data_IF_094853148878
#
_entry.id   IF_094853148878
#
_cell.length_a   1.000
_cell.length_b   1.000
_cell.length_c   1.000
_cell.angle_alpha   90.00
_cell.angle_beta   90.00
_cell.angle_gamma   90.00
#
_symmetry.space_group_name_H-M   'P 1'
#
loop_
_entity.id
_entity.type
_entity.pdbx_description
1 polymer ?
#
# COMPACT_ATOMS: atom_id res chain seq x y z
N UNK A 1 6.71 -10.03 -17.92
CA UNK A 1 6.07 -10.05 -19.30
C UNK A 1 7.29 -9.12 -20.20
N UNK A 2 7.71 -8.31 -20.01
CA UNK A 2 8.18 -7.46 -21.26
C UNK A 2 9.49 -8.33 -21.79
N UNK A 3 10.23 -9.43 -21.08
CA UNK A 3 11.05 -10.27 -21.54
C UNK A 3 10.51 -11.28 -22.25
N UNK A 4 9.60 -11.83 -21.79
CA UNK A 4 8.84 -12.83 -22.35
C UNK A 4 8.23 -12.46 -24.11
N UNK A 5 7.97 -11.52 -23.84
CA UNK A 5 7.01 -11.10 -25.33
C UNK A 5 8.12 -10.92 -26.12
N UNK A 6 9.53 -10.18 -25.76
CA UNK A 6 10.65 -9.85 -26.66
C UNK A 6 10.66 -11.40 -27.48
N UNK A 7 11.32 -12.50 -26.26
CA UNK A 7 11.38 -13.90 -26.69
C UNK A 7 10.22 -14.67 -27.62
N UNK A 8 9.05 -14.30 -27.31
CA UNK A 8 8.33 -14.62 -28.44
C UNK A 8 8.21 -13.77 -29.56
N UNK A 9 8.41 -12.85 -29.60
CA UNK A 9 9.00 -11.94 -31.30
C UNK A 9 7.85 -11.12 -31.31
N UNK A 10 7.03 -11.06 -29.96
CA UNK A 10 5.80 -10.30 -29.74
C UNK A 10 6.61 -8.69 -29.70
N UNK A 11 8.01 -8.22 -29.90
CA UNK A 11 8.11 -6.59 -29.44
C UNK A 11 8.94 -6.74 -30.89
N UNK A 12 8.82 -6.77 -32.13
CA UNK A 12 10.01 -6.36 -33.19
C UNK A 12 10.10 -4.90 -32.94
N UNK A 13 11.57 -4.44 -32.94
CA UNK A 13 12.08 -3.14 -33.02
C UNK A 13 12.00 -2.48 -31.35
N UNK A 14 11.98 -3.34 -30.65
CA UNK A 14 11.48 -2.94 -29.15
C UNK A 14 13.08 -2.47 -28.61
N UNK A 15 13.17 -1.31 -27.84
CA UNK A 15 14.80 -1.11 -27.51
C UNK A 15 14.92 -2.09 -26.37
N UNK A 16 16.66 -2.30 -26.03
CA UNK A 16 16.76 -3.67 -24.96
C UNK A 16 16.07 -3.09 -23.89
N UNK A 17 15.77 -3.83 -22.68
CA UNK A 17 14.86 -3.77 -21.59
C UNK A 17 16.36 -4.19 -20.60
N UNK A 18 16.61 -3.21 -19.82
CA UNK A 18 17.10 -3.24 -18.69
C UNK A 18 16.61 -3.40 -17.09
N UNK A 19 17.24 -4.03 -16.51
CA UNK A 19 16.39 -4.42 -15.29
C UNK A 19 17.06 -3.67 -13.99
N UNK A 20 16.06 -3.17 -13.12
CA UNK A 20 16.80 -2.69 -11.88
C UNK A 20 16.10 -3.37 -10.76
N UNK A 21 16.45 -3.67 -9.18
CA UNK A 21 16.28 -4.43 -8.26
C UNK A 21 17.18 -4.00 -7.06
N UNK A 22 16.48 -3.23 -5.85
CA UNK A 22 17.22 -3.08 -4.78
C UNK A 22 17.67 -4.49 -4.03
N UNK A 23 18.78 -4.13 -3.27
CA UNK A 23 20.00 -4.72 -3.03
C UNK A 23 20.07 -4.26 -1.53
N UNK A 24 20.02 -5.09 -0.58
CA UNK A 24 20.08 -5.20 0.67
C UNK A 24 21.82 -5.91 1.14
N UNK A 25 22.69 -5.42 2.10
CA UNK A 25 23.90 -5.80 2.18
C UNK A 25 23.46 -6.48 3.78
N UNK A 26 22.94 -5.54 4.59
CA UNK A 26 22.56 -5.68 6.24
C UNK A 26 21.50 -5.70 6.27
N UNK A 27 20.39 -5.93 5.50
CA UNK A 27 18.76 -6.23 6.15
C UNK A 27 18.75 -7.15 4.81
N UNK A 28 18.98 -8.28 4.73
CA UNK A 28 18.77 -9.30 3.84
C UNK A 28 17.36 -10.12 3.71
N UNK A 29 16.70 -9.62 4.83
CA UNK A 29 15.19 -9.61 4.72
C UNK A 29 14.23 -8.91 3.84
N UNK A 30 14.84 -7.58 3.71
CA UNK A 30 14.11 -6.92 2.82
C UNK A 30 14.50 -7.27 1.15
N UNK A 31 15.24 -8.32 0.77
CA UNK A 31 16.29 -8.79 -0.15
C UNK A 31 15.21 -9.47 -1.40
N UNK A 32 14.98 -9.05 -2.59
CA UNK A 32 14.02 -9.83 -3.01
C UNK A 32 14.86 -10.29 -4.48
N UNK A 33 16.48 -10.13 -4.46
CA UNK A 33 17.23 -10.34 -5.49
C UNK A 33 16.50 -12.19 -5.74
N UNK A 34 16.77 -12.96 -4.37
CA UNK A 34 16.04 -14.47 -4.87
C UNK A 34 14.90 -14.72 -6.21
N UNK A 35 14.48 -13.12 -6.12
CA UNK A 35 13.18 -13.40 -7.23
C UNK A 35 13.48 -12.84 -8.39
N UNK A 36 14.56 -11.91 -8.28
CA UNK A 36 14.52 -11.38 -9.81
C UNK A 36 15.45 -11.59 -10.50
N UNK A 37 16.75 -12.28 -10.07
CA UNK A 37 17.80 -12.92 -10.68
C UNK A 37 17.47 -14.15 -11.41
N UNK A 38 16.33 -14.86 -10.65
CA UNK A 38 15.74 -15.66 -11.70
C UNK A 38 15.14 -15.23 -12.77
N UNK A 39 14.31 -14.13 -12.90
CA UNK A 39 13.53 -12.97 -14.44
C UNK A 39 14.60 -12.79 -15.24
N UNK A 40 15.94 -12.45 -14.35
CA UNK A 40 16.96 -11.75 -15.47
C UNK A 40 17.90 -12.65 -16.03
N UNK A 41 18.33 -14.11 -15.30
CA UNK A 41 18.55 -14.91 -15.92
C UNK A 41 17.87 -15.62 -17.16
N UNK A 42 16.62 -15.81 -16.81
CA UNK A 42 15.72 -16.46 -17.95
C UNK A 42 15.04 -15.98 -19.04
N UNK A 43 15.64 -14.30 -18.66
CA UNK A 43 15.48 -13.67 -20.21
C UNK A 43 16.48 -12.77 -20.47
N UNK A 44 17.89 -13.37 -20.25
CA UNK A 44 19.31 -12.56 -20.44
C UNK A 44 19.19 -10.85 -20.47
N UNK A 45 18.43 -10.30 -19.00
CA UNK A 45 18.61 -8.80 -18.84
C UNK A 45 19.16 -8.19 -18.33
N UNK A 46 20.08 -7.16 -18.97
CA UNK A 46 20.90 -6.70 -18.51
C UNK A 46 20.27 -5.92 -17.12
N UNK A 47 21.15 -6.25 -15.72
CA UNK A 47 20.63 -5.59 -14.49
C UNK A 47 21.63 -4.83 -13.94
N UNK A 48 21.20 -3.97 -13.10
CA UNK A 48 22.03 -2.83 -12.34
C UNK A 48 21.01 -3.09 -10.92
N UNK A 49 22.22 -3.49 -9.93
CA UNK A 49 21.55 -3.75 -8.52
C UNK A 49 21.37 -1.68 -7.88
N UNK A 50 20.51 -1.65 -7.13
CA UNK A 50 20.16 0.24 -6.56
C UNK A 50 20.56 -0.47 -5.26
N UNK A 51 21.68 -0.32 -4.32
CA UNK A 51 22.17 -0.54 -3.28
C UNK A 51 21.25 0.50 -2.09
N UNK A 52 20.62 -0.13 -0.99
CA UNK A 52 20.31 0.65 -0.17
C UNK A 52 20.45 0.18 1.25
N UNK A 53 20.82 0.81 2.00
CA UNK A 53 21.23 0.76 3.74
C UNK A 53 20.38 1.79 4.43
N UNK A 54 20.77 2.23 5.73
CA UNK A 54 20.44 3.19 6.43
C UNK A 54 20.93 4.23 6.37
N UNK A 55 21.51 4.91 5.57
CA UNK A 55 22.56 5.93 5.50
C UNK A 55 21.24 6.98 4.21
N UNK A 56 20.62 5.94 3.79
CA UNK A 56 19.26 6.41 3.21
C UNK A 56 18.30 6.81 3.76
N UNK A 57 18.29 7.60 5.07
CA UNK A 57 17.09 7.76 5.74
C UNK A 57 16.26 8.92 5.19
N UNK A 58 14.89 8.38 5.08
CA UNK A 58 14.01 9.56 4.34
C UNK A 58 13.78 10.65 5.94
N UNK A 59 13.84 9.97 7.15
CA UNK A 59 13.86 10.88 8.21
C UNK A 59 14.61 11.78 8.32
N UNK A 60 15.64 12.27 7.89
CA UNK A 60 17.01 13.08 7.94
C UNK A 60 16.99 14.07 6.77
N UNK A 61 16.40 15.48 7.52
CA UNK A 61 15.66 16.47 6.32
C UNK A 61 17.12 16.78 5.39
N UNK A 62 19.05 16.73 5.95
CA UNK A 62 19.85 16.74 5.11
C UNK A 62 19.96 15.44 3.89
N UNK A 63 19.70 14.58 3.87
CA UNK A 63 19.38 13.69 3.40
C UNK A 63 18.49 13.17 2.18
N UNK A 64 17.18 13.64 2.87
CA UNK A 64 15.90 13.76 1.79
C UNK A 64 15.31 14.45 1.76
N UNK A 65 15.11 15.08 0.50
CA UNK A 65 14.32 16.51 -0.15
C UNK A 65 12.62 15.87 -0.32
N UNK A 66 11.53 16.20 0.67
CA UNK A 66 10.24 15.67 0.41
C UNK A 66 9.89 16.41 -1.27
N UNK A 67 8.60 16.01 -1.54
CA UNK A 67 8.45 16.45 -2.94
C UNK A 67 7.60 17.57 -2.16
N UNK A 68 7.60 18.88 -3.04
CA UNK A 68 6.69 20.04 -3.25
C UNK A 68 5.70 20.34 -2.50
N UNK A 69 5.04 19.20 -3.79
CA UNK A 69 3.50 19.78 -4.10
C UNK A 69 2.62 19.05 -2.65
N UNK A 70 3.51 17.67 -2.54
CA UNK A 70 2.59 17.21 -1.54
C UNK A 70 3.57 16.62 -0.26
N UNK A 71 3.55 16.42 1.07
CA UNK A 71 3.79 16.23 2.67
C UNK A 71 3.81 14.64 2.18
N UNK A 72 3.81 13.91 0.96
CA UNK A 72 4.06 12.65 0.74
C UNK A 72 5.28 12.05 0.58
N UNK A 73 5.96 11.42 1.43
CA UNK A 73 7.35 10.46 1.61
C UNK A 73 6.89 9.23 1.03
N UNK A 74 7.75 8.61 0.05
CA UNK A 74 7.45 6.96 -0.04
C UNK A 74 8.76 6.81 0.61
N UNK A 75 8.31 5.66 1.58
CA UNK A 75 8.99 4.58 2.10
C UNK A 75 10.49 4.33 1.31
N UNK A 76 9.75 4.16 -0.39
CA UNK A 76 11.23 3.76 -1.47
C UNK A 76 11.80 4.76 -1.86
N UNK A 77 11.22 6.20 -1.81
CA UNK A 77 11.78 7.35 -2.47
C UNK A 77 13.38 7.37 -2.54
N UNK A 78 14.29 7.05 -1.41
CA UNK A 78 15.67 7.04 -1.55
C UNK A 78 16.21 5.78 -3.08
N UNK A 79 15.40 4.20 -2.61
CA UNK A 79 15.51 3.84 -4.06
C UNK A 79 15.22 4.53 -5.21
N UNK A 80 13.92 4.77 -5.48
CA UNK A 80 13.68 5.23 -6.61
C UNK A 80 13.93 6.38 -7.15
N UNK A 81 15.00 7.54 -6.22
CA UNK A 81 16.01 8.42 -6.34
C UNK A 81 17.05 7.49 -6.54
N UNK A 82 17.73 7.07 -6.36
CA UNK A 82 19.01 6.25 -6.83
C UNK A 82 18.98 5.49 -8.25
N UNK A 83 17.69 4.74 -8.64
CA UNK A 83 17.49 3.92 -9.49
C UNK A 83 16.91 5.08 -10.90
N UNK A 84 16.00 5.93 -10.92
CA UNK A 84 16.27 7.15 -11.68
C UNK A 84 17.88 7.90 -11.70
N UNK A 85 18.47 8.34 -11.24
CA UNK A 85 19.65 9.09 -11.12
C UNK A 85 20.20 7.97 -12.35
N UNK A 86 20.62 6.34 -11.72
CA UNK A 86 20.87 5.14 -12.65
C UNK A 86 20.64 5.73 -13.87
N UNK A 87 19.19 5.58 -13.97
CA UNK A 87 18.72 4.66 -15.65
C UNK A 87 19.02 6.80 -16.23
N UNK A 88 19.04 7.82 -15.81
CA UNK A 88 19.76 8.51 -16.47
C UNK A 88 20.65 8.54 -17.14
N UNK A 89 21.81 8.34 -16.29
CA UNK A 89 23.30 8.20 -16.37
C UNK A 89 23.15 7.21 -17.28
N UNK A 90 22.29 5.61 -17.90
CA UNK A 90 22.32 5.04 -18.36
C UNK A 90 21.34 5.31 -19.94
N UNK A 91 20.85 6.69 -19.87
CA UNK A 91 20.45 6.87 -20.98
C UNK A 91 19.23 6.26 -21.04
N UNK A 92 18.79 5.47 -20.46
CA UNK A 92 17.10 5.13 -20.07
C UNK A 92 16.24 5.84 -20.36
N UNK A 93 15.29 6.24 -20.98
CA UNK A 93 13.94 7.36 -21.32
C UNK A 93 12.62 6.78 -20.66
N UNK A 94 13.00 5.41 -20.36
CA UNK A 94 11.40 5.55 -19.32
C UNK A 94 11.84 4.00 -18.95
N UNK A 95 10.98 3.72 -17.60
CA UNK A 95 11.18 2.88 -16.59
C UNK A 95 9.50 2.06 -16.57
N UNK A 96 9.43 0.86 -16.74
CA UNK A 96 8.11 0.31 -16.44
C UNK A 96 8.20 -0.25 -14.96
N UNK A 97 7.09 -0.02 -14.06
CA UNK A 97 6.93 -0.56 -12.88
C UNK A 97 5.77 -1.38 -12.78
N UNK A 98 5.32 -2.00 -11.80
CA UNK A 98 4.56 -2.40 -10.64
C UNK A 98 3.64 -2.38 -9.68
N UNK A 99 3.99 -0.92 -9.11
CA UNK A 99 3.74 0.18 -8.37
C UNK A 99 2.08 -0.54 -7.59
N UNK A 100 1.45 -0.77 -8.61
CA UNK A 100 -0.26 -0.62 -8.29
C UNK A 100 -0.66 -2.12 -8.66
N UNK A 101 0.00 -2.73 -8.89
CA UNK A 101 -0.50 -4.30 -8.93
C UNK A 101 -0.93 -4.75 -7.77
N UNK A 102 -0.69 -4.44 -6.09
CA UNK A 102 -1.02 -4.51 -5.44
C UNK A 102 -3.03 -3.97 -5.32
N UNK A 103 -2.88 -2.36 -5.54
CA UNK A 103 -4.46 -2.36 -5.32
C UNK A 103 -5.22 -2.53 -6.18
N UNK A 104 -4.92 -3.35 -7.50
CA UNK A 104 -5.71 -4.33 -8.60
C UNK A 104 -6.56 -5.85 -8.20
N UNK A 105 -5.24 -5.95 -7.93
CA UNK A 105 -4.76 -7.55 -8.16
C UNK A 105 -4.35 -8.44 -6.86
N UNK A 106 -3.58 -7.41 -5.64
CA UNK A 106 -2.75 -8.18 -4.84
C UNK A 106 -3.27 -7.94 -3.65
N UNK A 107 -3.82 -7.00 -3.26
CA UNK A 107 -4.81 -6.97 -2.20
C UNK A 107 -5.52 -8.25 -1.40
N UNK A 108 -5.87 -8.43 -0.23
CA UNK A 108 -5.89 -9.55 0.06
C UNK A 108 -7.69 -9.00 0.39
N UNK A 109 -7.88 -9.34 -0.62
CA UNK A 109 -9.73 -9.45 -0.09
C UNK A 109 -10.65 -10.05 -0.95
N UNK A 110 -11.20 -11.43 -0.07
CA UNK A 110 -11.42 -12.45 -0.21
C UNK A 110 -13.06 -12.31 -0.13
N UNK A 111 -13.82 -13.06 -1.30
CA UNK A 111 -15.32 -12.76 -1.54
C UNK A 111 -16.12 -14.26 -0.91
N UNK A 112 -16.56 -14.26 -0.12
CA UNK A 112 -17.16 -15.63 0.13
C UNK A 112 -18.81 -15.78 0.28
N UNK A 113 -19.24 -14.67 -0.09
CA UNK A 113 -20.66 -13.99 -0.43
C UNK A 113 -21.20 -13.99 -1.96
N UNK A 114 -20.89 -13.49 -2.61
CA UNK A 114 -20.78 -13.85 -3.87
C UNK A 114 -21.36 -15.31 -4.09
N UNK A 115 -20.34 -16.13 -4.26
CA UNK A 115 -20.52 -17.40 -4.59
C UNK A 115 -21.77 -18.65 -3.69
N UNK A 116 -22.13 -17.51 -2.70
CA UNK A 116 -23.30 -17.97 -2.20
C UNK A 116 -24.74 -18.01 -2.90
N UNK A 117 -24.56 -16.56 -2.99
CA UNK A 117 -25.92 -16.06 -4.19
C UNK A 117 -25.88 -16.66 -5.46
N UNK A 118 -24.56 -17.05 -6.05
CA UNK A 118 -24.43 -18.01 -7.02
C UNK A 118 -24.84 -19.23 -7.09
N UNK A 119 -25.19 -20.49 -5.96
CA UNK A 119 -25.00 -21.35 -5.48
C UNK A 119 -24.09 -22.46 -5.30
N UNK A 120 -22.78 -21.46 -5.21
CA UNK A 120 -21.67 -22.07 -5.26
C UNK A 120 -21.35 -22.74 -3.37
N UNK A 121 -22.18 -23.24 -2.72
CA UNK A 121 -22.14 -22.95 -1.39
C UNK A 121 -20.60 -23.81 -1.02
N UNK A 122 -20.52 -25.11 -1.72
CA UNK A 122 -19.04 -25.87 -1.31
C UNK A 122 -18.47 -25.17 -1.24
N UNK A 123 -17.85 -24.18 -2.55
CA UNK A 123 -16.86 -23.63 -2.78
C UNK A 123 -16.71 -22.24 -1.48
N UNK A 124 -18.31 -21.59 -1.26
CA UNK A 124 -17.89 -20.59 -0.33
C UNK A 124 -17.61 -21.48 0.99
N UNK A 125 -18.46 -22.51 1.47
CA UNK A 125 -17.88 -23.37 3.07
C UNK A 125 -16.47 -23.51 2.51
N UNK A 126 -15.89 -23.91 1.54
CA UNK A 126 -14.28 -24.89 1.71
C UNK A 126 -13.63 -23.42 1.99
N UNK A 127 -13.82 -22.20 1.13
CA UNK A 127 -13.01 -21.35 1.16
C UNK A 127 -12.88 -20.24 2.69
N UNK A 128 -14.20 -20.37 3.27
CA UNK A 128 -14.88 -19.64 4.43
C UNK A 128 -13.91 -20.52 5.60
N UNK A 129 -13.62 -21.92 5.68
CA UNK A 129 -12.68 -22.98 5.88
C UNK A 129 -11.38 -22.52 5.82
N UNK A 130 -10.97 -22.30 4.57
CA UNK A 130 -9.37 -21.88 4.78
C UNK A 130 -9.09 -20.45 5.02
N UNK A 131 -10.08 -19.60 5.31
CA UNK A 131 -9.92 -18.65 5.43
C UNK A 131 -9.80 -18.04 7.11
N UNK A 132 -10.99 -19.41 7.79
CA UNK A 132 -10.75 -19.50 9.58
C UNK A 132 -9.44 -20.17 9.68
N UNK A 133 -8.64 -21.35 8.91
CA UNK A 133 -7.10 -21.92 9.37
C UNK A 133 -6.53 -20.51 9.15
N UNK A 134 -6.09 -20.38 8.23
CA UNK A 134 -5.36 -19.21 7.92
C UNK A 134 -5.51 -17.93 8.42
N UNK A 135 -6.53 -17.14 9.05
CA UNK A 135 -6.51 -16.19 10.47
C UNK A 135 -6.34 -16.99 11.14
N UNK A 136 -6.27 -18.05 12.05
CA UNK A 136 -6.73 -18.93 13.64
C UNK A 136 -7.97 -18.17 13.69
N UNK A 137 -8.62 -18.07 13.43
CA UNK A 137 -9.97 -17.74 13.89
C UNK A 137 -10.71 -18.71 14.02
N UNK A 138 -11.86 -18.59 15.10
CA UNK A 138 -12.96 -19.43 15.32
C UNK A 138 -13.95 -19.46 14.00
N UNK A 139 -15.44 -20.26 14.41
CA UNK A 139 -16.04 -21.05 12.95
C UNK A 139 -17.11 -19.40 13.09
N UNK A 140 -17.23 -19.20 14.44
CA UNK A 140 -18.02 -17.96 14.45
C UNK A 140 -17.14 -16.67 14.05
N UNK A 141 -16.31 -16.35 14.16
CA UNK A 141 -15.78 -15.33 14.12
C UNK A 141 -15.54 -15.14 12.28
N UNK A 142 -15.21 -16.08 11.60
CA UNK A 142 -15.10 -16.33 10.50
C UNK A 142 -15.98 -15.83 9.91
N UNK A 143 -17.20 -16.84 9.92
CA UNK A 143 -18.60 -16.42 9.72
C UNK A 143 -18.87 -15.14 9.90
N UNK A 144 -18.66 -14.44 11.10
CA UNK A 144 -19.78 -13.42 11.33
C UNK A 144 -18.28 -12.21 10.37
N UNK A 145 -17.32 -12.15 10.11
CA UNK A 145 -16.41 -11.29 9.51
C UNK A 145 -16.44 -11.52 7.95
N UNK A 146 -16.43 -13.20 7.32
CA UNK A 146 -16.51 -12.92 6.11
C UNK A 146 -18.55 -13.12 5.85
N UNK A 147 -19.04 -13.65 6.27
CA UNK A 147 -20.89 -13.55 5.51
C UNK A 147 -21.96 -12.62 5.95
N UNK A 148 -21.84 -12.45 7.50
CA UNK A 148 -22.52 -12.11 8.20
C UNK A 148 -22.15 -10.45 7.50
N UNK A 149 -21.15 -9.89 8.28
CA UNK A 149 -20.68 -8.76 7.92
C UNK A 149 -20.82 -7.96 6.43
N UNK A 150 -20.31 -8.82 5.55
CA UNK A 150 -20.84 -8.21 3.58
C UNK A 150 -22.28 -7.87 3.82
N UNK A 151 -22.80 -9.25 4.30
CA UNK A 151 -23.90 -9.50 4.06
C UNK A 151 -25.23 -8.19 4.15
N UNK A 152 -24.69 -8.13 6.07
CA UNK A 152 -25.41 -6.74 6.41
C UNK A 152 -24.73 -5.63 5.26
N UNK A 153 -23.70 -5.43 5.18
CA UNK A 153 -23.24 -3.84 4.20
C UNK A 153 -23.77 -4.06 3.03
N UNK A 154 -24.61 -5.43 2.68
CA UNK A 154 -25.39 -5.34 0.64
C UNK A 154 -26.87 -4.99 1.12
N UNK A 155 -27.36 -5.33 2.29
CA UNK A 155 -29.07 -5.31 2.70
C UNK A 155 -29.47 -4.27 3.56
N UNK A 156 -28.09 -3.75 4.15
CA UNK A 156 -28.43 -2.70 4.43
C UNK A 156 -26.86 -1.53 4.56
N UNK A 157 -27.09 -1.01 3.26
CA UNK A 157 -25.79 0.00 3.54
C UNK A 157 -25.30 1.04 3.71
N UNK A 158 -24.28 1.79 4.27
CA UNK A 158 -24.50 3.36 5.08
C UNK A 158 -25.28 4.20 4.60
N UNK A 159 -26.06 4.24 3.46
CA UNK A 159 -26.00 5.63 3.32
C UNK A 159 -28.11 5.00 3.28
N UNK A 160 -28.19 3.88 3.50
CA UNK A 160 -29.83 3.95 3.78
C UNK A 160 -29.80 4.00 5.72
N UNK A 161 -31.02 5.02 5.32
CA UNK A 161 -31.61 5.31 6.78
C UNK A 161 -30.34 5.57 7.46
N UNK A 162 -29.43 6.41 7.41
CA UNK A 162 -28.66 6.79 8.60
C UNK A 162 -28.61 7.63 9.48
N UNK A 163 -29.77 8.25 10.17
CA UNK A 163 -30.42 8.45 11.41
C UNK A 163 -30.25 7.27 12.24
N UNK A 164 -31.04 6.13 12.04
CA UNK A 164 -31.27 4.62 12.18
C UNK A 164 -29.99 3.94 12.60
N UNK A 165 -29.07 4.03 11.85
CA UNK A 165 -27.69 3.51 12.16
C UNK A 165 -26.96 4.34 12.51
N UNK A 166 -26.90 5.69 13.35
CA UNK A 166 -26.60 7.06 14.25
C UNK A 166 -26.88 6.23 15.71
N UNK A 167 -28.53 5.72 15.61
CA UNK A 167 -29.45 5.23 16.71
C UNK A 167 -28.39 4.05 17.06
N UNK A 168 -28.49 3.44 16.31
CA UNK A 168 -28.05 1.78 16.75
C UNK A 168 -26.47 2.31 17.25
N UNK A 169 -25.95 2.72 16.09
CA UNK A 169 -24.78 2.79 16.44
C UNK A 169 -23.99 3.23 17.66
N UNK A 170 -24.64 4.08 18.50
CA UNK A 170 -24.44 5.17 19.64
C UNK A 170 -25.12 3.98 21.00
N UNK A 171 -25.83 3.44 20.59
CA UNK A 171 -26.02 2.16 21.47
C UNK A 171 -24.92 1.00 21.76
N UNK A 172 -24.08 0.85 20.39
CA UNK A 172 -22.94 0.16 20.06
C UNK A 172 -21.60 0.33 20.33
N UNK A 173 -21.63 1.86 20.78
CA UNK A 173 -20.20 2.62 20.94
C UNK A 173 -19.68 2.88 22.11
N UNK A 174 -20.12 1.90 22.56
CA UNK A 174 -19.65 1.67 24.14
C UNK A 174 -18.48 1.41 24.40
N UNK A 175 -17.07 1.17 23.65
CA UNK A 175 -15.89 0.54 23.47
C UNK A 175 -14.47 0.53 23.01
N UNK A 176 -14.80 1.56 21.71
CA UNK A 176 -13.52 1.28 20.95
C UNK A 176 -13.45 3.28 20.59
N UNK A 177 -12.24 3.71 21.13
CA UNK A 177 -11.69 4.92 20.84
C UNK A 177 -12.71 5.64 20.13
N UNK A 178 -13.18 7.07 20.58
CA UNK A 178 -14.36 7.73 20.53
C UNK A 178 -13.94 8.90 18.85
N UNK A 179 -13.01 8.60 17.99
CA UNK A 179 -12.47 9.76 17.40
C UNK A 179 -12.38 9.23 15.73
N UNK A 180 -13.33 9.44 14.69
CA UNK A 180 -12.60 9.18 13.53
C UNK A 180 -11.29 9.10 12.95
N UNK A 181 -10.77 9.49 13.85
CA UNK A 181 -9.12 9.66 13.74
C UNK A 181 -7.94 9.37 14.80
N UNK A 182 -7.23 9.82 14.16
CA UNK A 182 -6.18 9.05 14.71
C UNK A 182 -5.94 10.05 16.62
N UNK A 183 -5.60 9.29 17.23
CA UNK A 183 -5.38 9.59 18.85
C UNK A 183 -4.77 11.10 18.74
N UNK A 184 -3.83 11.42 18.43
CA UNK A 184 -2.81 12.10 18.82
C UNK A 184 -3.47 13.30 17.80
N UNK A 185 -4.25 13.75 16.53
CA UNK A 185 -4.73 14.63 16.22
C UNK A 185 -5.73 15.50 17.78
N UNK A 186 -5.20 16.70 17.16
CA UNK A 186 -5.51 17.47 18.48
C UNK A 186 -7.12 17.68 17.57
N UNK A 187 -8.43 17.61 18.71
CA UNK A 187 -9.57 17.83 18.69
C UNK A 187 -10.11 18.84 17.64
N UNK A 188 -9.47 20.25 18.20
CA UNK A 188 -9.47 21.95 17.54
C UNK A 188 -8.97 21.60 16.29
N UNK A 189 -8.52 21.28 15.85
CA UNK A 189 -7.39 21.22 14.51
C UNK A 189 -8.38 19.60 13.45
N UNK A 190 -9.30 19.30 13.85
CA UNK A 190 -10.00 18.12 13.32
C UNK A 190 -10.95 18.45 12.94
N UNK A 191 -11.92 19.97 14.04
CA UNK A 191 -13.27 20.45 13.83
C UNK A 191 -12.95 21.43 12.65
N UNK A 192 -11.51 22.22 12.58
CA UNK A 192 -11.46 23.79 11.96
C UNK A 192 -11.21 22.96 10.30
N UNK A 193 -10.71 21.39 10.06
CA UNK A 193 -10.38 21.24 9.15
C UNK A 193 -11.72 20.55 8.54
N UNK A 194 -12.61 19.67 9.09
CA UNK A 194 -13.77 18.94 9.08
C UNK A 194 -13.52 18.00 8.48
N UNK A 195 -12.85 17.33 9.38
CA UNK A 195 -12.17 15.47 9.19
C UNK A 195 -13.50 14.43 8.80
N UNK A 196 -14.64 15.33 9.25
CA UNK A 196 -15.44 13.43 8.99
C UNK A 196 -16.49 14.52 7.91
N UNK A 197 -16.32 15.57 7.21
CA UNK A 197 -16.74 15.80 5.66
C UNK A 197 -15.56 15.03 5.06
N UNK A 198 -14.14 15.06 4.75
CA UNK A 198 -13.43 14.64 4.41
C UNK A 198 -13.76 12.97 4.05
N UNK A 199 -14.00 11.94 5.54
CA UNK A 199 -14.28 11.19 5.88
C UNK A 199 -15.63 10.58 4.77
N UNK A 200 -16.71 12.10 4.41
CA UNK A 200 -17.61 11.31 4.04
C UNK A 200 -18.07 11.60 2.50
N UNK A 201 -16.79 11.87 2.18
CA UNK A 201 -16.28 12.72 0.54
C UNK A 201 -15.92 10.96 0.23
N UNK A 202 -15.16 10.20 1.19
CA UNK A 202 -14.63 9.47 0.17
C UNK A 202 -15.57 7.99 0.05
N UNK A 203 -16.66 7.86 0.09
CA UNK A 203 -17.57 6.82 -0.18
C UNK A 203 -17.30 6.65 -1.74
N UNK A 204 -18.02 5.36 -1.75
CA UNK A 204 -18.08 4.42 -3.18
C UNK A 204 -19.11 4.42 -3.58
N UNK A 205 -19.28 4.36 -4.32
CA UNK A 205 -20.76 3.99 -5.25
C UNK A 205 -21.54 3.14 -4.97
N UNK A 206 -22.76 3.50 -4.28
CA UNK A 206 -24.01 2.38 -3.77
C UNK A 206 -23.75 1.00 -4.89
N UNK A 207 -23.89 1.10 -5.67
CA UNK A 207 -23.59 0.20 -7.04
C UNK A 207 -23.04 -0.83 -7.11
N UNK A 208 -21.78 -0.48 -6.37
CA UNK A 208 -20.90 -1.60 -6.33
C UNK A 208 -21.04 -2.86 -5.39
N UNK A 209 -21.86 -3.18 -5.77
CA UNK A 209 -21.95 -4.72 -5.13
C UNK A 209 -21.60 -5.64 -5.76
N UNK A 210 -20.61 -7.08 -4.93
CA UNK A 210 -21.11 -6.84 -3.31
C UNK A 210 -20.38 -6.01 -2.81
N UNK A 211 -20.18 -6.01 -1.70
CA UNK A 211 -18.91 -5.52 -0.65
C UNK A 211 -17.56 -5.32 -1.58
N UNK A 212 -16.96 -6.45 -1.55
CA UNK A 212 -15.40 -6.79 -2.23
C UNK A 212 -15.40 -6.25 -3.34
N UNK A 213 -16.37 -5.96 -4.20
CA UNK A 213 -16.19 -4.97 -5.32
C UNK A 213 -15.77 -3.80 -4.67
N UNK A 214 -16.22 -3.28 -3.72
CA UNK A 214 -16.55 -1.98 -3.58
C UNK A 214 -15.24 -1.71 -2.90
N UNK A 215 -15.02 -2.21 -2.06
CA UNK A 215 -13.05 -2.59 -1.09
C UNK A 215 -12.39 -2.59 -1.94
N UNK A 216 -12.30 -3.24 -3.20
CA UNK A 216 -11.33 -3.44 -4.70
C UNK A 216 -11.21 -1.86 -5.15
N UNK A 217 -12.75 -1.15 -5.16
CA UNK A 217 -13.14 -0.14 -5.89
C UNK A 217 -11.85 1.36 -5.13
N UNK A 218 -12.28 0.92 -3.44
CA UNK A 218 -11.61 2.04 -2.67
C UNK A 218 -10.21 1.89 -2.77
N UNK A 219 -9.93 0.64 -3.09
CA UNK A 219 -8.20 0.20 -3.28
C UNK A 219 -7.35 1.18 -4.32
N UNK A 220 -8.25 1.14 -5.85
CA UNK A 220 -7.37 1.59 -6.87
C UNK A 220 -7.28 3.23 -7.11
N UNK A 221 -8.48 4.14 -6.52
CA UNK A 221 -8.48 5.13 -5.99
C UNK A 221 -8.34 5.67 -4.55
N UNK A 222 -7.61 5.37 -4.09
CA UNK A 222 -7.29 5.20 -2.66
C UNK A 222 -6.55 6.84 -2.70
N UNK A 223 -6.79 8.06 -2.41
CA UNK A 223 -6.47 9.24 -2.15
C UNK A 223 -4.84 9.24 -2.17
N UNK A 224 -4.57 8.68 -0.85
CA UNK A 224 -2.95 8.48 -0.55
C UNK A 224 -1.78 7.83 -1.20
N UNK A 225 -2.29 6.81 -1.99
CA UNK A 225 -1.58 6.12 -3.13
C UNK A 225 -1.61 6.94 -4.65
N UNK A 226 -2.87 8.21 -4.45
CA UNK A 226 -2.87 8.98 -6.04
C UNK A 226 -2.09 9.83 -5.53
N UNK A 227 -1.41 10.52 -4.24
CA UNK A 227 -0.78 11.33 -3.78
C UNK A 227 1.10 10.67 -4.06
N UNK A 228 0.93 9.83 -3.78
CA UNK A 228 2.20 8.87 -4.27
C UNK A 228 2.91 8.92 -5.32
N UNK A 229 1.87 8.33 -6.17
CA UNK A 229 2.16 7.68 -7.44
C UNK A 229 2.42 9.40 -8.33
N UNK A 230 1.48 10.26 -8.26
CA UNK A 230 2.27 11.77 -8.61
C UNK A 230 3.44 12.36 -8.40
N UNK A 231 3.94 12.15 -6.86
CA UNK A 231 5.22 12.23 -6.40
C UNK A 231 6.26 11.58 -7.00
N UNK A 232 5.95 10.35 -6.93
CA UNK A 232 7.38 9.34 -8.30
C UNK A 232 7.15 9.93 -9.24
N UNK A 233 6.34 10.36 -9.90
CA UNK A 233 6.08 10.49 -11.66
C UNK A 233 6.87 12.36 -11.61
N UNK A 234 7.07 13.00 -10.69
CA UNK A 234 7.64 14.53 -10.42
C UNK A 234 9.25 13.96 -9.89
N UNK A 235 9.16 12.74 -9.62
CA UNK A 235 10.60 12.54 -9.17
C UNK A 235 11.32 11.83 -9.88
N UNK A 236 10.87 10.85 -11.03
CA UNK A 236 11.22 10.53 -12.45
C UNK A 236 11.31 11.56 -13.55
N UNK A 237 10.70 12.50 -13.65
CA UNK A 237 10.70 13.86 -14.52
C UNK A 237 11.36 14.25 -14.37
N UNK A 238 12.29 14.90 -12.74
CA UNK A 238 13.38 15.41 -12.71
C UNK A 238 14.57 14.80 -13.11
N UNK A 239 14.94 13.64 -12.95
CA UNK A 239 15.73 12.61 -13.76
C UNK A 239 15.74 12.70 -15.38
N UNK A 240 14.73 13.18 -16.22
CA UNK A 240 14.99 13.06 -17.30
C UNK A 240 13.86 11.67 -17.60
N UNK A 241 13.46 11.01 -16.65
CA UNK A 241 12.71 9.59 -17.20
C UNK A 241 11.54 9.34 -16.75
N UNK A 242 10.60 9.29 -18.25
CA UNK A 242 9.51 8.96 -18.00
C UNK A 242 9.07 7.00 -17.37
N UNK A 243 8.35 7.33 -16.20
CA UNK A 243 7.30 6.32 -15.09
C UNK A 243 6.45 5.89 -15.97
N UNK A 244 6.12 4.79 -16.12
CA UNK A 244 4.83 3.61 -16.68
C UNK A 244 4.63 2.82 -15.65
N UNK A 245 3.52 2.70 -14.80
CA UNK A 245 2.59 1.79 -14.43
C UNK A 245 1.87 1.00 -15.00
N UNK A 246 2.34 -0.31 -15.34
CA UNK A 246 1.71 -1.10 -16.17
C UNK A 246 -0.10 -1.35 -15.52
N UNK A 247 -0.14 -1.02 -14.43
CA UNK A 247 -1.31 -1.21 -13.57
C UNK A 247 -2.08 -0.13 -13.27
N UNK A 248 -1.31 0.62 -14.01
CA UNK A 248 -2.38 1.78 -14.30
C UNK A 248 -3.38 1.77 -15.48
N UNK A 249 -3.29 0.91 -16.23
CA UNK A 249 -4.14 0.48 -17.00
C UNK A 249 -5.31 0.63 -17.09
N UNK A 250 -6.48 1.35 -17.36
CA UNK A 250 -7.68 1.52 -16.96
C UNK A 250 -8.54 0.17 -17.41
N UNK A 251 -7.93 -0.21 -18.97
CA UNK A 251 -8.29 -1.49 -19.13
C UNK A 251 -8.43 -2.75 -18.10
N UNK A 252 -7.33 -2.86 -17.24
CA UNK A 252 -7.06 -3.45 -16.08
C UNK A 252 -7.65 -3.34 -14.98
N UNK A 253 -8.01 -2.00 -15.03
CA UNK A 253 -8.77 -2.06 -13.61
C UNK A 253 -9.98 -2.04 -13.88
N UNK A 254 -10.46 -1.62 -14.77
CA UNK A 254 -12.28 -2.25 -15.64
C UNK A 254 -12.24 -3.75 -15.52
N UNK A 255 -11.05 -4.55 -15.85
CA UNK A 255 -11.03 -6.11 -15.36
C UNK A 255 -11.36 -6.27 -14.41
N UNK A 256 -10.23 -5.99 -13.70
CA UNK A 256 -10.42 -6.12 -12.18
C UNK A 256 -11.34 -6.08 -11.23
N UNK A 257 -12.62 -5.14 -11.65
CA UNK A 257 -13.84 -4.46 -11.41
C UNK A 257 -14.91 -5.42 -11.62
N UNK A 258 -14.97 -6.13 -12.95
CA UNK A 258 -15.80 -6.93 -13.01
C UNK A 258 -15.75 -8.36 -12.92
N UNK A 259 -14.68 -8.44 -13.05
CA UNK A 259 -14.06 -10.05 -12.54
C UNK A 259 -14.51 -10.26 -11.30
N UNK A 260 -15.47 -11.59 -10.58
CA UNK A 260 -15.57 -11.64 -9.12
C UNK A 260 -14.17 -11.57 -8.54
N UNK A 261 -13.99 -11.28 -7.17
CA UNK A 261 -13.31 -10.89 -6.48
C UNK A 261 -12.64 -12.35 -5.81
N UNK A 262 -13.76 -13.39 -5.69
CA UNK A 262 -12.82 -14.81 -5.48
C UNK A 262 -12.56 -15.57 -6.70
N UNK A 263 -12.28 -14.62 -7.69
CA UNK A 263 -11.41 -15.38 -9.10
C UNK A 263 -10.28 -15.01 -8.88
N UNK A 264 -10.16 -13.74 -8.69
CA UNK A 264 -9.08 -12.60 -7.98
C UNK A 264 -7.88 -13.31 -6.93
N UNK A 265 -8.26 -12.88 -6.04
CA UNK A 265 -8.05 -14.03 -4.77
C UNK A 265 -8.77 -15.11 -4.35
N UNK A 266 -8.28 -16.11 -4.44
CA UNK A 266 -9.18 -17.60 -4.04
C UNK A 266 -7.91 -18.21 -3.08
N UNK A 267 -8.23 -19.36 -2.34
CA UNK A 267 -7.93 -20.47 -1.74
C UNK A 267 -7.19 -19.74 -0.58
N UNK A 268 -7.06 -18.51 -0.13
CA UNK A 268 -6.78 -17.55 0.93
C UNK A 268 -5.37 -17.49 0.34
N UNK A 269 -4.97 -17.09 -1.10
CA UNK A 269 -4.23 -16.87 -1.54
C UNK A 269 -4.55 -15.29 -2.09
N UNK A 270 -3.48 -14.60 -2.45
CA UNK A 270 -3.69 -13.14 -3.31
C UNK A 270 -2.76 -13.32 -3.90
N UNK A 271 -3.81 -12.64 -4.90
CA UNK A 271 -3.04 -12.58 -6.57
C UNK A 271 -2.88 -13.99 -6.92
N UNK A 272 -4.15 -14.98 -6.78
CA UNK A 272 -4.61 -15.93 -7.21
C UNK A 272 -4.50 -16.45 -8.80
N UNK A 273 -4.97 -14.81 -9.53
CA UNK A 273 -5.28 -15.51 -11.26
C UNK A 273 -4.57 -15.05 -11.47
N UNK A 274 -3.41 -13.85 -11.24
CA UNK A 274 -2.06 -13.78 -11.81
C UNK A 274 -0.96 -14.52 -11.58
N UNK A 275 -1.04 -15.50 -10.53
CA UNK A 275 -0.25 -16.21 -10.35
C UNK A 275 -0.27 -16.93 -11.67
N UNK A 276 -1.56 -17.56 -11.67
CA UNK A 276 -2.44 -18.47 -12.83
C UNK A 276 -1.55 -17.93 -14.19
N UNK A 277 -2.27 -16.49 -14.41
CA UNK A 277 -1.70 -16.30 -15.50
C UNK A 277 -0.10 -15.73 -15.92
N UNK A 278 1.01 -15.94 -15.19
CA UNK A 278 2.32 -15.89 -15.17
C UNK A 278 2.54 -17.61 -15.19
N UNK A 279 1.82 -18.41 -15.14
CA UNK A 279 2.24 -19.65 -15.88
C UNK A 279 3.21 -19.74 -16.97
N UNK A 280 4.31 -20.34 -17.29
CA UNK A 280 5.05 -20.07 -18.34
C UNK A 280 5.31 -18.75 -18.80
N UNK A 281 5.26 -17.83 -17.88
CA UNK A 281 5.94 -16.48 -18.20
C UNK A 281 6.72 -15.86 -17.38
N UNK A 282 6.53 -16.66 -16.26
CA UNK A 282 7.71 -16.09 -14.81
C UNK A 282 8.49 -17.14 -14.90
N UNK A 283 9.52 -17.70 -14.72
CA UNK A 283 10.30 -18.61 -14.06
C UNK A 283 9.39 -19.12 -12.38
N UNK A 284 9.15 -20.80 -12.46
CA UNK A 284 8.12 -21.38 -11.83
C UNK A 284 8.77 -21.24 -10.40
N UNK A 285 9.47 -21.16 -9.79
CA UNK A 285 10.59 -20.84 -8.59
C UNK A 285 10.00 -19.45 -8.24
N UNK A 286 10.16 -18.64 -8.93
CA UNK A 286 10.48 -17.32 -8.74
C UNK A 286 8.34 -17.19 -8.73
N UNK A 287 7.86 -17.72 -9.53
CA UNK A 287 6.38 -17.41 -9.45
C UNK A 287 5.69 -18.14 -8.30
N UNK A 288 6.20 -18.83 -7.79
CA UNK A 288 5.95 -19.48 -6.51
C UNK A 288 6.51 -19.11 -4.73
N UNK A 289 7.73 -18.93 -5.00
CA UNK A 289 8.64 -18.17 -3.93
C UNK A 289 7.78 -16.44 -4.00
N UNK A 290 7.68 -15.91 -4.81
CA UNK A 290 6.94 -14.46 -4.97
C UNK A 290 5.63 -14.06 -3.74
N UNK A 291 6.58 -14.07 -2.63
CA UNK A 291 5.64 -13.48 -1.33
C UNK A 291 5.44 -12.03 -1.26
N UNK A 292 5.02 -11.28 0.20
CA UNK A 292 5.13 -10.15 -0.29
C UNK A 292 6.45 -9.79 0.92
N UNK A 293 7.40 -9.01 0.28
CA UNK A 293 8.58 -9.13 1.14
C UNK A 293 8.56 -7.79 2.04
N UNK A 294 8.98 -7.52 3.14
CA UNK A 294 7.78 -6.11 4.17
C UNK A 294 9.71 -5.36 4.06
N UNK A 295 9.49 -4.07 3.69
CA UNK A 295 11.00 -3.05 3.85
C UNK A 295 10.88 -2.62 5.68
N UNK A 296 9.51 -3.01 5.95
CA UNK A 296 9.22 -2.54 7.77
C UNK A 296 10.91 -2.54 8.07
N UNK A 297 11.67 -3.54 8.44
CA UNK A 297 12.68 -3.89 8.98
C UNK A 297 13.50 -2.73 8.60
N UNK A 298 14.37 -1.89 7.35
CA UNK A 298 14.63 -1.21 7.16
C UNK A 298 13.84 0.05 7.27
N UNK A 299 12.50 0.35 8.10
CA UNK A 299 11.84 1.26 8.32
C UNK A 299 12.04 1.66 10.04
N UNK A 300 11.89 0.64 10.25
CA UNK A 300 12.04 0.55 12.08
C UNK A 300 13.53 0.66 12.28
N UNK A 301 14.67 0.13 11.53
CA UNK A 301 16.00 0.33 11.82
C UNK A 301 16.34 1.97 11.35
N UNK A 302 15.64 2.85 10.57
CA UNK A 302 16.08 4.07 10.29
C UNK A 302 15.15 4.90 11.31
N UNK A 303 13.88 4.62 11.90
CA UNK A 303 12.96 5.78 12.95
C UNK A 303 14.03 4.92 14.72
N UNK A 304 14.72 4.10 14.48
CA UNK A 304 14.99 3.45 16.08
C UNK A 304 16.63 4.26 15.95
N UNK A 305 17.20 4.28 14.98
CA UNK A 305 18.57 4.87 15.07
C UNK A 305 18.50 6.41 15.15
N UNK A 306 17.68 7.05 14.34
CA UNK A 306 17.16 8.45 14.38
C UNK A 306 16.20 8.77 15.78
N UNK A 307 16.03 8.26 16.41
CA UNK A 307 15.11 8.10 17.58
C UNK A 307 15.28 9.51 18.47
N UNK A 308 16.17 9.48 18.71
CA UNK A 308 16.40 10.62 19.63
C UNK A 308 16.42 11.87 18.87
N UNK A 309 16.74 12.12 17.70
CA UNK A 309 16.34 13.58 16.73
C UNK A 309 14.82 13.24 16.46
N UNK A 310 14.46 12.70 16.32
CA UNK A 310 12.56 12.09 15.52
C UNK A 310 11.83 12.78 16.72
N UNK A 311 12.32 12.23 17.91
CA UNK A 311 11.16 12.48 19.14
C UNK A 311 11.53 14.14 19.90
N UNK A 312 13.05 14.27 19.80
CA UNK A 312 12.92 16.03 20.29
C UNK A 312 13.08 16.79 19.39
N UNK A 313 13.26 16.96 18.09
CA UNK A 313 13.31 17.52 16.92
C UNK A 313 11.84 17.81 16.22
N UNK A 314 11.61 16.37 15.50
CA UNK A 314 10.18 16.48 15.05
C UNK A 314 8.56 16.25 15.71
N UNK A 315 8.60 15.21 16.84
CA UNK A 315 7.54 15.71 17.39
C UNK A 315 7.58 16.30 18.80
N UNK A 316 8.44 16.31 19.44
CA UNK A 316 7.91 17.41 21.04
C UNK A 316 8.19 19.16 20.46
N UNK A 317 9.04 19.30 20.04
CA UNK A 317 9.56 20.68 19.52
C UNK A 317 8.94 20.89 17.66
N UNK A 318 8.23 20.11 17.04
CA UNK A 318 7.71 20.15 16.00
C UNK A 318 6.76 21.01 15.55
N UNK A 319 6.90 21.75 14.42
CA UNK A 319 5.93 22.63 13.64
C UNK A 319 4.57 22.25 13.88
N UNK A 320 4.22 20.97 13.13
CA UNK A 320 2.67 20.54 13.94
C UNK A 320 2.22 20.41 15.21
N UNK A 321 3.06 20.37 16.39
CA UNK A 321 3.00 20.64 17.35
C UNK A 321 2.26 22.14 17.75
N UNK A 322 3.28 22.62 17.07
CA UNK A 322 3.19 24.48 17.40
C UNK A 322 2.00 25.23 16.87
N UNK A 323 1.65 24.43 16.04
CA UNK A 323 0.27 25.23 14.98
C UNK A 323 -0.73 24.54 15.72
N UNK A 324 -0.88 23.10 16.92
CA UNK A 324 -1.52 22.41 16.93
C UNK A 324 -2.52 21.52 16.44
N UNK A 325 -1.82 21.17 15.38
CA UNK A 325 -2.43 19.82 14.48
C UNK A 325 -2.27 18.47 15.38
N UNK A 326 -0.94 18.21 16.06
CA UNK A 326 -1.04 16.93 16.72
C UNK A 326 -0.91 17.32 18.36
N UNK A 327 -1.48 16.22 19.14
CA UNK A 327 -0.45 16.24 20.45
C UNK A 327 0.40 15.81 20.61
N UNK A 328 1.77 16.55 21.00
CA UNK A 328 2.99 15.84 20.80
C UNK A 328 3.27 14.26 21.79
N UNK A 329 2.70 15.16 22.49
CA UNK A 329 2.62 13.71 24.20
C UNK A 329 2.47 12.54 23.57
N UNK A 330 1.12 12.37 22.64
CA UNK A 330 0.27 11.53 22.87
C UNK A 330 0.82 10.73 21.36
N UNK A 331 1.64 11.04 20.20
CA UNK A 331 2.32 11.65 19.00
C UNK A 331 4.31 10.42 19.53
N UNK A 332 4.15 11.54 20.83
CA UNK A 332 5.67 10.58 21.08
C UNK A 332 5.40 9.13 21.80
N UNK A 333 4.29 8.68 22.44
CA UNK A 333 3.77 7.57 23.29
C UNK A 333 3.96 6.42 21.93
N UNK A 334 2.94 7.09 20.93
CA UNK A 334 2.84 6.10 19.96
C UNK A 334 4.34 5.68 18.99
N UNK A 335 5.11 6.62 18.85
CA UNK A 335 6.19 6.71 18.37
C UNK A 335 7.31 5.66 19.30
N UNK A 336 7.02 6.06 20.41
CA UNK A 336 8.12 5.31 21.45
C UNK A 336 7.16 3.78 21.69
N UNK A 337 6.15 3.37 21.46
CA UNK A 337 5.95 2.28 21.92
C UNK A 337 6.21 1.33 20.29
N UNK A 338 6.00 1.84 19.18
CA UNK A 338 6.74 1.32 17.71
C UNK A 338 8.22 1.06 17.96
N UNK A 339 8.92 2.09 18.70
CA UNK A 339 10.36 1.83 18.60
C UNK A 339 10.65 0.78 19.42
N UNK A 340 10.15 0.59 20.90
CA UNK A 340 10.00 -0.59 22.02
C UNK A 340 8.84 -2.00 21.61
N UNK A 341 8.52 -1.81 20.12
CA UNK A 341 7.92 -3.24 20.06
C UNK A 341 6.58 -3.46 20.83
N UNK A 342 5.83 -2.25 21.56
CA UNK A 342 4.60 -1.91 21.98
C UNK A 342 3.46 -2.24 20.68
N UNK A 343 3.91 -2.01 19.88
CA UNK A 343 2.81 -1.57 18.98
C UNK A 343 4.01 -1.77 17.25
N UNK A 344 3.14 -2.57 16.42
CA UNK A 344 3.12 -2.06 14.87
C UNK A 344 2.73 -1.44 14.35
N UNK A 345 1.60 -0.36 14.67
CA UNK A 345 0.91 0.57 14.05
C UNK A 345 1.75 1.93 13.63
N UNK A 346 2.41 2.02 12.81
CA UNK A 346 2.90 3.13 11.60
C UNK A 346 2.33 4.59 11.34
N UNK A 347 1.34 4.67 11.44
CA UNK A 347 0.05 5.26 11.26
C UNK A 347 0.97 7.16 12.08
N UNK A 348 1.66 6.67 12.71
CA UNK A 348 2.43 7.95 13.32
C UNK A 348 3.22 8.87 12.28
N UNK A 349 3.84 8.11 11.18
CA UNK A 349 4.67 8.33 9.91
C UNK A 349 4.25 9.43 9.68
N UNK A 350 2.96 9.41 9.81
CA UNK A 350 1.92 10.50 8.45
C UNK A 350 2.09 12.09 8.90
N UNK A 351 2.56 11.81 10.21
CA UNK A 351 2.46 13.58 11.23
C UNK A 351 4.04 13.63 10.91
N UNK A 352 5.14 12.88 11.43
CA UNK A 352 6.58 12.81 10.49
C UNK A 352 6.53 13.30 9.33
N UNK A 353 6.44 12.91 8.29
CA UNK A 353 6.16 13.37 6.60
C UNK A 353 5.87 14.86 6.58
N UNK A 354 4.46 15.01 7.07
CA UNK A 354 3.91 16.47 6.85
C UNK A 354 4.78 17.59 8.08
N UNK A 355 5.26 17.40 9.70
CA UNK A 355 6.41 17.66 9.95
C UNK A 355 7.83 18.09 8.83
N UNK A 356 8.52 17.10 8.21
CA UNK A 356 9.89 17.39 7.44
C UNK A 356 9.43 18.31 6.41
N UNK A 357 8.44 18.11 5.74
CA UNK A 357 7.67 19.05 4.52
C UNK A 357 7.29 20.22 4.81
N UNK A 358 7.22 20.57 6.47
CA UNK A 358 6.88 21.80 6.64
C UNK A 358 8.09 22.38 7.02
N UNK A 359 8.86 22.26 7.67
CA UNK A 359 10.03 22.74 7.81
C UNK A 359 11.30 22.84 6.76
N UNK A 360 10.97 22.51 5.58
CA UNK A 360 11.77 22.47 4.14
C UNK A 360 10.80 24.04 3.58
N UNK A 361 9.37 23.60 3.09
CA UNK A 361 8.62 24.64 2.78
C UNK A 361 7.58 26.35 3.06
N UNK A 362 7.31 25.65 4.47
CA UNK A 362 6.98 26.05 5.46
C UNK A 362 7.42 27.23 6.89
N UNK A 363 8.23 27.90 6.67
CA UNK A 363 8.89 28.84 7.50
C UNK A 363 8.53 30.47 7.70
#
# INVERSE_FOLDING_TARGET
MAGWLRREGKLPGAPPLHAFSDAYSSLVQCDERHISDEIVRQYSLPFSAIFIDESHSIWDPARHEPDQDAPIVSAFDPSLKLAFALAQTEGIQRMLTGHRGDLLIGSMIFDCLDPLFHGEWRFAAAELERLRLWYGISRTKAFQRHILAPLVQTLWPPYRLPGLRRRMSALYRRKANDFAYLPWIQPDFARRIGIERIIEQDRVPARLQPPSRAQRYKLIFIPHHMGMAAAIERLAARCGVELADVWADRRLARFCLAVPQNVINREAENKWLLRRAMKNVMPENARTAALKISPEPLFKKQLVDSKDYILNSLILNGICAQHGYVAANILAEAFLDYCEDRSHDQMFSYALMLEIWLRRFWR
#
